data_IF_902636434718
#
_entry.id   IF_902636434718
#
_cell.length_a   1.000
_cell.length_b   1.000
_cell.length_c   1.000
_cell.angle_alpha   90.00
_cell.angle_beta   90.00
_cell.angle_gamma   90.00
#
_symmetry.space_group_name_H-M   'P 1'
#
loop_
_entity.id
_entity.type
_entity.pdbx_description
1 polymer ?
#
# COMPACT_ATOMS: atom_id res chain seq x y z
N UNK A 1 -15.07 18.83 -6.68
CA UNK A 1 -15.38 18.06 -6.23
C UNK A 1 -15.04 16.40 -7.12
N UNK A 2 -15.16 16.55 -8.12
CA UNK A 2 -14.76 15.79 -8.89
C UNK A 2 -13.29 15.32 -9.15
N UNK A 3 -12.34 16.88 -9.47
CA UNK A 3 -10.69 16.60 -9.29
C UNK A 3 -10.00 16.39 -8.44
N UNK A 4 -10.82 16.17 -7.02
CA UNK A 4 -10.43 16.00 -5.89
C UNK A 4 -10.45 14.13 -5.44
N UNK A 5 -11.81 14.14 -5.75
CA UNK A 5 -11.95 12.57 -6.16
C UNK A 5 -11.09 11.76 -7.15
N UNK A 6 -10.88 12.34 -8.35
CA UNK A 6 -10.18 11.57 -9.52
C UNK A 6 -8.67 11.69 -8.76
N UNK A 7 -8.08 12.81 -7.93
CA UNK A 7 -6.49 12.83 -8.37
C UNK A 7 -6.52 12.21 -6.84
N UNK A 8 -7.36 11.67 -5.94
CA UNK A 8 -7.29 10.62 -4.78
C UNK A 8 -6.87 9.25 -5.15
N UNK A 9 -8.15 9.06 -5.95
CA UNK A 9 -7.86 8.00 -6.55
C UNK A 9 -7.12 7.26 -7.38
N UNK A 10 -6.94 8.13 -8.15
CA UNK A 10 -5.70 7.94 -9.65
C UNK A 10 -4.62 7.66 -8.46
N UNK A 11 -4.04 8.50 -7.39
CA UNK A 11 -3.04 8.97 -6.87
C UNK A 11 -2.81 7.35 -6.34
N UNK A 12 -3.58 7.05 -5.37
CA UNK A 12 -3.84 5.54 -4.85
C UNK A 12 -3.48 4.38 -5.88
N UNK A 13 -3.99 4.56 -6.50
CA UNK A 13 -4.03 3.31 -8.13
C UNK A 13 -2.57 3.61 -8.43
N UNK A 14 -1.73 4.39 -8.17
CA UNK A 14 -0.43 4.47 -8.96
C UNK A 14 0.75 4.10 -7.82
N UNK A 15 0.20 4.43 -6.79
CA UNK A 15 0.84 3.84 -5.56
C UNK A 15 0.66 2.40 -5.26
N UNK A 16 -0.47 2.03 -5.51
CA UNK A 16 -0.48 0.59 -5.34
C UNK A 16 0.21 -0.23 -6.64
N UNK A 17 0.22 0.34 -8.08
CA UNK A 17 0.94 -0.04 -8.52
C UNK A 17 2.57 0.17 -8.13
N UNK A 18 3.00 1.22 -7.91
CA UNK A 18 4.78 1.10 -7.03
C UNK A 18 4.26 0.09 -6.30
N UNK A 19 3.55 0.12 -5.35
CA UNK A 19 3.63 -1.14 -4.19
C UNK A 19 4.00 -2.32 -4.61
N UNK A 20 3.14 -2.35 -5.55
CA UNK A 20 3.14 -4.41 -6.63
C UNK A 20 4.37 -4.25 -7.10
N UNK A 21 4.68 -3.26 -7.89
CA UNK A 21 6.55 -3.20 -8.52
C UNK A 21 7.24 -3.63 -7.33
N UNK A 22 7.23 -2.39 -6.06
CA UNK A 22 8.46 -3.40 -5.05
C UNK A 22 8.18 -4.39 -4.25
N UNK A 23 7.17 -4.95 -3.97
CA UNK A 23 7.52 -6.54 -3.34
C UNK A 23 7.50 -7.51 -4.14
N UNK A 24 6.97 -7.81 -5.55
CA UNK A 24 7.40 -8.06 -6.26
C UNK A 24 8.92 -8.07 -6.85
N UNK A 25 9.65 -7.10 -7.28
CA UNK A 25 11.41 -6.74 -7.02
C UNK A 25 11.62 -7.21 -5.67
N UNK A 26 11.05 -7.12 -4.54
CA UNK A 26 11.76 -7.25 -3.18
C UNK A 26 12.05 -8.97 -3.27
N UNK A 27 10.91 -9.73 -3.65
CA UNK A 27 10.52 -10.93 -3.81
C UNK A 27 11.77 -11.91 -4.97
N UNK A 28 11.74 -11.25 -5.85
CA UNK A 28 12.81 -11.92 -7.05
C UNK A 28 14.21 -11.61 -6.82
N UNK A 29 14.16 -10.17 -5.80
CA UNK A 29 15.46 -10.16 -5.70
C UNK A 29 16.05 -10.83 -4.15
N UNK A 30 15.59 -11.30 -3.80
CA UNK A 30 15.46 -12.59 -2.50
C UNK A 30 15.36 -11.59 -0.85
N UNK A 31 15.02 -10.17 -1.33
CA UNK A 31 15.37 -9.47 0.07
C UNK A 31 14.49 -10.03 1.04
N UNK A 32 13.00 -10.27 0.55
CA UNK A 32 12.51 -11.04 1.61
C UNK A 32 12.53 -12.36 2.22
N UNK A 33 13.57 -12.66 1.09
CA UNK A 33 14.14 -14.05 1.74
C UNK A 33 15.43 -13.86 2.97
N UNK A 34 16.37 -12.96 2.42
CA UNK A 34 17.14 -12.33 3.17
C UNK A 34 16.28 -11.69 4.92
N UNK A 35 15.43 -11.02 4.75
CA UNK A 35 13.98 -10.93 6.08
C UNK A 35 13.43 -11.93 6.37
N UNK A 36 13.72 -12.95 6.44
CA UNK A 36 13.22 -14.16 6.41
C UNK A 36 11.75 -13.87 6.21
N UNK A 37 11.03 -13.19 5.04
CA UNK A 37 9.82 -13.28 4.98
C UNK A 37 9.52 -14.10 3.45
N UNK A 38 8.72 -14.98 3.32
CA UNK A 38 8.38 -15.54 2.09
C UNK A 38 7.47 -14.89 1.30
N UNK A 39 7.21 -13.87 0.99
CA UNK A 39 6.18 -12.81 0.43
C UNK A 39 6.55 -12.89 -1.30
N UNK A 40 6.08 -13.73 -2.03
CA UNK A 40 6.33 -13.56 -3.51
C UNK A 40 5.53 -13.89 -4.39
N UNK A 41 4.81 -12.90 -4.28
CA UNK A 41 3.11 -13.01 -5.15
C UNK A 41 3.73 -12.94 -6.86
N UNK A 42 3.17 -13.53 -7.61
CA UNK A 42 3.00 -14.03 -8.89
C UNK A 42 2.57 -12.33 -9.56
N UNK A 43 3.30 -11.49 -10.29
CA UNK A 43 2.84 -10.57 -11.39
C UNK A 43 2.13 -10.93 -12.32
N UNK A 44 0.57 -11.20 -12.01
CA UNK A 44 -0.32 -11.58 -12.89
C UNK A 44 -1.06 -10.22 -12.78
N UNK A 45 -1.81 -9.77 -14.39
CA UNK A 45 -2.65 -8.49 -14.69
C UNK A 45 -4.21 -8.99 -13.41
N UNK A 46 -4.79 -9.92 -13.29
CA UNK A 46 -5.98 -9.99 -12.16
C UNK A 46 -5.53 -9.69 -11.18
N UNK A 47 -4.19 -10.01 -10.14
CA UNK A 47 -3.12 -9.48 -9.05
C UNK A 47 -3.30 -8.00 -8.99
N UNK A 48 -2.56 -7.91 -9.91
CA UNK A 48 -2.18 -6.30 -10.34
C UNK A 48 -3.21 -5.42 -9.97
N UNK A 49 -4.31 -5.89 -10.99
CA UNK A 49 -5.80 -4.80 -11.18
C UNK A 49 -6.71 -4.71 -9.63
N UNK A 50 -6.58 -5.90 -9.15
CA UNK A 50 -7.63 -5.68 -7.96
C UNK A 50 -6.25 -4.77 -6.63
N UNK A 51 -4.89 -4.60 -6.76
CA UNK A 51 -4.53 -4.18 -6.16
C UNK A 51 -4.23 -2.74 -6.54
N UNK A 52 -4.47 -2.37 -7.87
CA UNK A 52 -4.47 -1.12 -8.05
C UNK A 52 -5.82 -0.13 -7.85
N UNK A 53 -6.86 -0.82 -7.87
CA UNK A 53 -8.16 -1.03 -7.34
C UNK A 53 -8.41 -0.27 -5.86
N UNK A 54 -8.10 -1.42 -5.21
CA UNK A 54 -7.95 -1.13 -3.66
C UNK A 54 -7.29 0.10 -3.24
N UNK A 55 -5.69 0.04 -4.14
CA UNK A 55 -5.18 1.16 -3.09
C UNK A 55 -5.46 2.55 -3.86
N UNK A 56 -6.60 2.25 -4.85
CA UNK A 56 -7.50 4.05 -4.87
C UNK A 56 -8.60 4.16 -3.75
N UNK A 57 -9.45 3.41 -4.23
CA UNK A 57 -10.14 3.54 -2.99
C UNK A 57 -9.97 3.41 -1.28
N UNK A 58 -8.16 3.43 -1.09
CA UNK A 58 -7.96 3.35 0.28
C UNK A 58 -7.96 4.88 0.61
N UNK A 59 -7.08 5.52 -0.90
CA UNK A 59 -6.70 6.93 -1.00
C UNK A 59 -7.72 8.08 -0.97
N UNK A 60 -9.15 7.78 -1.37
CA UNK A 60 -10.03 8.66 -1.19
C UNK A 60 -9.67 9.15 0.31
N UNK A 61 -9.66 9.07 1.26
CA UNK A 61 -8.76 9.21 2.35
C UNK A 61 -8.44 10.77 2.25
N UNK A 62 -7.43 10.84 1.00
CA UNK A 62 -6.66 11.94 1.61
C UNK A 62 -7.60 13.19 0.63
N UNK A 63 -9.09 13.31 0.73
CA UNK A 63 -10.06 14.58 0.80
C UNK A 63 -10.12 14.58 2.14
N UNK A 64 -10.04 14.08 3.09
CA UNK A 64 -10.20 14.43 4.37
C UNK A 64 -8.82 15.87 4.84
N UNK A 65 -9.55 16.65 5.26
CA UNK A 65 -8.76 17.81 5.58
C UNK A 65 -8.16 17.84 6.66
N UNK A 66 -6.73 16.42 6.61
CA UNK A 66 -5.71 15.82 7.98
C UNK A 66 -4.11 16.64 7.60
N UNK A 67 -3.41 17.21 8.32
CA UNK A 67 -2.58 17.46 7.64
C UNK A 67 -1.83 17.70 5.98
N UNK A 68 -2.94 19.17 5.83
CA UNK A 68 -2.61 19.13 4.21
C UNK A 68 -1.16 19.61 3.91
N UNK A 69 -0.93 20.74 5.19
CA UNK A 69 0.49 21.09 4.55
C UNK A 69 1.71 19.99 4.62
N UNK A 70 1.54 18.87 5.44
CA UNK A 70 2.27 17.76 5.59
C UNK A 70 2.16 16.51 4.30
N UNK A 71 2.66 16.91 3.14
CA UNK A 71 2.04 16.39 2.31
C UNK A 71 2.92 14.68 2.65
N UNK A 72 4.20 14.67 2.83
CA UNK A 72 4.48 12.88 3.18
C UNK A 72 3.88 12.28 4.40
N UNK A 73 3.96 13.09 5.55
CA UNK A 73 3.43 12.12 6.96
C UNK A 73 2.12 12.36 6.87
N UNK A 74 1.22 13.14 5.73
CA UNK A 74 -0.27 12.51 5.80
C UNK A 74 -0.20 11.22 4.34
N UNK A 75 0.47 11.13 3.79
CA UNK A 75 0.63 9.78 3.03
C UNK A 75 1.15 8.24 3.81
N UNK A 76 1.66 8.55 5.12
CA UNK A 76 2.52 7.88 5.71
C UNK A 76 1.05 7.74 6.93
N UNK A 77 0.33 8.56 7.38
CA UNK A 77 -0.74 8.78 8.54
C UNK A 77 -1.67 7.59 7.74
N UNK A 78 -2.22 8.32 6.20
CA UNK A 78 -3.46 7.57 5.77
C UNK A 78 -3.45 6.53 5.29
N UNK A 79 -1.98 5.94 5.16
CA UNK A 79 -1.49 4.82 4.19
C UNK A 79 -1.29 3.59 5.47
N UNK A 80 -1.78 3.78 7.03
CA UNK A 80 -1.19 2.48 7.97
C UNK A 80 -2.83 1.93 8.17
N UNK A 81 -4.17 2.99 7.61
CA UNK A 81 -5.56 2.26 7.24
C UNK A 81 -5.41 0.95 6.29
N UNK A 82 -5.25 1.17 5.68
CA UNK A 82 -4.65 0.07 4.70
C UNK A 82 -3.84 -1.47 4.56
N UNK A 83 -2.71 -0.66 5.52
CA UNK A 83 -2.11 -1.47 6.20
C UNK A 83 -2.32 -2.23 7.45
N UNK A 84 -3.63 -1.50 8.37
CA UNK A 84 -4.26 -2.17 9.36
C UNK A 84 -5.28 -3.42 8.67
N UNK A 85 -6.06 -2.87 7.89
CA UNK A 85 -6.71 -4.18 6.96
C UNK A 85 -6.00 -5.21 5.99
N UNK A 86 -4.60 -5.40 6.00
CA UNK A 86 -3.71 -5.93 5.27
C UNK A 86 -3.32 -6.85 6.44
N UNK A 87 -2.92 -6.50 7.89
CA UNK A 87 -2.27 -6.95 8.70
C UNK A 87 -3.66 -8.27 9.48
N UNK A 88 -4.35 -7.53 9.75
CA UNK A 88 -5.74 -7.93 10.65
C UNK A 88 -6.75 -8.39 10.01
N UNK A 89 -6.78 -8.71 8.92
CA UNK A 89 -8.22 -8.98 8.00
C UNK A 89 -7.85 -10.12 6.96
N UNK A 90 -7.10 -9.68 5.52
CA UNK A 90 -6.64 -9.81 4.58
C UNK A 90 -5.21 -10.96 4.77
N UNK A 91 -4.55 -10.71 5.56
CA UNK A 91 -3.14 -12.09 6.13
C UNK A 91 -3.85 -13.22 6.58
N UNK A 92 -4.41 -12.45 7.88
CA UNK A 92 -5.44 -13.82 8.69
C UNK A 92 -6.32 -14.44 7.69
N UNK A 93 -6.93 -14.28 6.71
CA UNK A 93 -8.03 -14.73 5.84
C UNK A 93 -6.98 -15.23 5.03
N UNK A 94 -6.07 -15.33 4.66
CA UNK A 94 -5.53 -15.73 3.87
C UNK A 94 -4.51 -17.61 4.65
N UNK A 95 -4.30 -17.61 5.86
CA UNK A 95 -4.27 -18.66 6.90
C UNK A 95 -2.88 -17.99 7.00
N UNK A 96 -2.28 -16.81 7.10
CA UNK A 96 -0.95 -16.37 7.80
C UNK A 96 -0.93 -15.93 9.13
N UNK A 97 -1.77 -16.52 9.52
CA UNK A 97 -2.18 -15.60 11.02
C UNK A 97 -2.17 -14.13 10.86
N UNK A 98 -2.64 -13.76 12.47
CA UNK A 98 -2.44 -12.04 12.69
C UNK A 98 -1.31 -11.49 12.22
N UNK A 99 -1.04 -10.45 12.00
CA UNK A 99 0.16 -9.92 11.19
C UNK A 99 0.76 -10.35 10.59
N UNK A 100 0.22 -11.79 9.72
CA UNK A 100 0.93 -12.56 8.71
C UNK A 100 2.25 -13.14 9.40
N UNK A 101 2.63 -13.36 10.22
CA UNK A 101 3.89 -14.04 10.97
C UNK A 101 4.04 -15.76 10.24
N UNK A 102 3.12 -16.20 9.67
CA UNK A 102 3.59 -16.90 9.02
C UNK A 102 4.04 -16.91 7.72
N UNK A 103 4.10 -15.48 6.98
CA UNK A 103 5.25 -15.31 6.20
C UNK A 103 6.83 -15.46 6.90
N UNK A 104 6.74 -14.78 8.23
CA UNK A 104 8.04 -14.33 8.38
C UNK A 104 7.46 -13.25 10.10
N UNK A 105 8.39 -13.13 10.83
CA UNK A 105 8.60 -12.24 11.89
C UNK A 105 8.90 -11.18 11.27
N UNK A 106 9.08 -10.17 10.55
CA UNK A 106 9.24 -9.39 10.22
C UNK A 106 8.06 -8.74 8.84
N UNK A 107 7.31 -9.61 8.49
CA UNK A 107 6.32 -9.08 7.96
C UNK A 107 5.05 -8.01 8.35
N UNK A 108 5.54 -7.67 9.39
CA UNK A 108 4.53 -6.65 9.70
C UNK A 108 5.23 -5.12 9.15
N UNK A 109 6.28 -5.21 9.69
CA UNK A 109 7.47 -4.24 8.94
C UNK A 109 7.68 -4.10 7.71
N UNK A 110 7.65 -4.82 6.78
CA UNK A 110 7.57 -4.99 5.37
C UNK A 110 6.26 -4.28 4.70
N UNK A 111 5.11 -4.63 5.46
CA UNK A 111 3.88 -4.00 4.90
C UNK A 111 3.74 -2.76 4.96
N UNK A 112 4.22 -2.27 6.37
CA UNK A 112 3.77 -0.75 6.73
C UNK A 112 4.98 -0.22 5.78
N UNK A 113 5.80 -0.30 5.40
CA UNK A 113 6.89 0.36 4.89
C UNK A 113 6.47 0.32 3.84
N UNK A 114 5.81 -0.69 2.76
CA UNK A 114 5.40 -1.18 1.22
C UNK A 114 4.23 0.48 1.54
N UNK A 115 3.52 -0.12 2.10
CA UNK A 115 2.38 1.17 2.17
C UNK A 115 2.94 2.28 2.74
N UNK A 116 3.66 2.82 3.37
CA UNK A 116 3.99 4.10 3.25
C UNK A 116 4.69 4.98 1.98
N UNK A 117 5.23 3.66 1.14
CA UNK A 117 5.75 4.29 0.02
C UNK A 117 4.42 4.49 -1.07
N UNK A 118 3.49 3.97 -0.87
CA UNK A 118 2.21 3.99 -1.57
C UNK A 118 1.65 5.06 -0.85
N UNK A 119 1.49 5.15 -0.05
CA UNK A 119 0.57 6.72 0.38
C UNK A 119 1.25 7.74 0.46
N UNK A 120 2.63 7.84 0.32
CA UNK A 120 3.68 9.10 0.34
C UNK A 120 3.37 9.22 -1.47
N UNK A 121 3.43 8.11 -2.70
CA UNK A 121 2.93 8.44 -3.39
C UNK A 121 1.68 8.77 -3.99
N UNK A 122 0.77 8.69 -3.02
CA UNK A 122 -0.67 8.69 -3.84
C UNK A 122 -1.06 10.29 -3.00
N UNK A 123 -0.15 10.70 -2.01
CA UNK A 123 -0.12 11.56 -1.58
C UNK A 123 0.23 13.18 -2.05
N UNK A 124 1.56 12.75 -3.07
CA UNK A 124 2.48 13.51 -3.70
C UNK A 124 1.47 13.65 -5.12
N UNK A 125 0.72 12.80 -6.04
CA UNK A 125 -0.22 12.93 -6.56
C UNK A 125 -1.18 13.79 -6.17
N UNK A 126 -2.24 13.46 -5.34
CA UNK A 126 -3.02 13.87 -4.95
C UNK A 126 -2.75 15.57 -4.82
N UNK A 127 -1.73 16.15 -4.18
CA UNK A 127 -1.23 17.20 -3.96
C UNK A 127 -0.49 17.70 -5.82
N UNK A 128 0.11 17.26 -6.41
CA UNK A 128 -0.02 17.64 -8.08
C UNK A 128 -1.77 17.76 -8.61
N UNK A 129 -2.52 17.04 -8.56
CA UNK A 129 -3.81 16.91 -9.01
C UNK A 129 -4.56 18.05 -8.17
N UNK A 130 -4.72 18.54 -6.97
CA UNK A 130 -5.92 19.45 -6.67
C UNK A 130 -5.25 21.23 -6.55
#
# INVERSE_FOLDING_TARGET
MIRKISGSFTGGAIGGLVDSINIVLLGKLGITGLLGVSMAPEFTAPWLYKRMVWGGIWMLLLMLPLWEKRTMFRGCMLSLLPSAMMLFMVLPGMGKGMLGLGFGTLTPVVVVVLNFIYGIVAAYWYKATK
#
